data_IF_721433747677
#
_entry.id   IF_721433747677
#
_cell.length_a   1.000
_cell.length_b   1.000
_cell.length_c   1.000
_cell.angle_alpha   90.00
_cell.angle_beta   90.00
_cell.angle_gamma   90.00
#
_symmetry.space_group_name_H-M   'P 1'
#
loop_
_entity.id
_entity.type
_entity.pdbx_description
1 polymer ?
#
# COMPACT_ATOMS: atom_id res chain seq x y z
N UNK A 1 -77.16 33.13 49.24
CA UNK A 1 -77.95 33.32 48.60
C UNK A 1 -77.46 34.99 47.77
N UNK A 2 -78.03 35.29 46.67
CA UNK A 2 -78.25 34.38 45.06
C UNK A 2 -77.24 35.17 44.21
N UNK A 3 -77.04 34.36 42.90
CA UNK A 3 -77.20 34.31 41.59
C UNK A 3 -76.89 35.91 40.99
N UNK A 4 -76.14 35.34 39.42
CA UNK A 4 -76.29 35.66 38.34
C UNK A 4 -75.68 36.93 37.96
N UNK A 5 -75.29 37.02 36.37
CA UNK A 5 -74.74 37.07 35.52
C UNK A 5 -73.94 37.14 34.42
N UNK A 6 -73.36 36.39 33.62
CA UNK A 6 -72.45 36.63 32.14
C UNK A 6 -72.18 38.13 31.88
N UNK A 7 -71.44 38.54 31.14
CA UNK A 7 -70.54 38.82 30.12
C UNK A 7 -69.70 39.52 29.72
N UNK A 8 -69.01 39.04 28.56
CA UNK A 8 -67.75 39.60 28.12
C UNK A 8 -68.25 40.77 27.31
N UNK A 9 -66.30 41.36 27.64
CA UNK A 9 -65.72 42.22 26.77
C UNK A 9 -64.38 42.57 26.80
N UNK A 10 -63.89 42.07 25.57
CA UNK A 10 -62.52 41.77 25.10
C UNK A 10 -61.53 43.35 24.92
N UNK A 11 -60.87 44.11 25.72
CA UNK A 11 -59.53 44.53 24.83
C UNK A 11 -58.10 44.96 25.95
N UNK A 12 -57.06 43.91 25.69
CA UNK A 12 -56.38 44.12 26.35
C UNK A 12 -55.10 44.86 25.72
N UNK A 13 -54.80 45.82 25.63
CA UNK A 13 -53.72 45.69 24.45
C UNK A 13 -52.42 45.55 25.01
N UNK A 14 -51.45 44.62 24.07
CA UNK A 14 -50.38 44.36 24.07
C UNK A 14 -49.23 44.95 24.26
N UNK A 15 -48.12 45.43 25.27
CA UNK A 15 -47.21 46.00 25.35
C UNK A 15 -46.24 45.13 24.57
N UNK A 16 -45.60 45.25 23.99
CA UNK A 16 -44.03 44.24 23.50
C UNK A 16 -43.12 44.70 24.86
N UNK A 17 -42.57 44.02 25.27
CA UNK A 17 -41.25 43.57 26.06
C UNK A 17 -40.16 42.59 25.35
N UNK A 18 -39.44 43.35 24.41
CA UNK A 18 -38.17 42.15 24.00
C UNK A 18 -37.11 41.46 24.88
N UNK A 19 -37.71 40.47 25.50
CA UNK A 19 -36.76 39.50 26.01
C UNK A 19 -35.47 39.38 24.98
N UNK A 20 -34.60 39.37 25.49
CA UNK A 20 -33.25 39.00 25.19
C UNK A 20 -33.15 37.43 25.39
N UNK A 21 -33.30 36.98 24.44
CA UNK A 21 -32.76 35.49 24.29
C UNK A 21 -31.08 35.57 24.88
N UNK A 22 -30.42 34.57 25.85
CA UNK A 22 -29.30 34.29 25.93
C UNK A 22 -29.09 33.13 25.37
N UNK A 23 -28.43 33.00 24.11
CA UNK A 23 -28.03 31.13 23.81
C UNK A 23 -27.16 30.96 24.07
N UNK A 24 -27.22 30.22 25.20
CA UNK A 24 -26.25 29.14 25.19
C UNK A 24 -25.27 28.33 24.02
N UNK A 25 -24.83 29.08 23.35
CA UNK A 25 -23.66 28.28 22.62
C UNK A 25 -23.03 26.87 23.58
N UNK A 26 -23.26 25.81 22.74
CA UNK A 26 -22.16 24.34 23.44
C UNK A 26 -21.22 24.58 22.61
N UNK A 27 -20.24 24.86 23.33
CA UNK A 27 -18.70 24.99 22.77
C UNK A 27 -18.59 22.79 22.58
N UNK A 28 -19.08 23.08 20.78
CA UNK A 28 -18.60 21.87 20.73
C UNK A 28 -17.19 21.89 20.23
N UNK A 29 -16.36 20.77 20.65
CA UNK A 29 -14.86 21.32 20.29
C UNK A 29 -14.59 20.50 19.63
N UNK A 30 -14.56 21.30 18.23
CA UNK A 30 -13.71 21.24 16.96
C UNK A 30 -12.40 20.28 17.35
N UNK A 31 -12.68 18.75 17.51
CA UNK A 31 -11.89 17.99 16.79
C UNK A 31 -11.59 17.86 15.59
N UNK A 32 -10.54 18.85 15.40
CA UNK A 32 -9.92 18.83 13.88
C UNK A 32 -9.92 17.15 13.83
N UNK A 33 -10.57 16.48 13.23
CA UNK A 33 -10.53 15.42 12.38
C UNK A 33 -9.54 15.60 11.03
N UNK A 34 -8.24 15.89 11.39
CA UNK A 34 -7.27 15.78 10.19
C UNK A 34 -7.81 14.95 9.18
N UNK A 35 -8.46 15.45 7.95
CA UNK A 35 -8.85 14.69 6.92
C UNK A 35 -7.70 13.67 6.49
N UNK A 36 -7.36 12.68 6.79
CA UNK A 36 -6.45 11.98 6.34
C UNK A 36 -6.66 10.60 5.70
N UNK A 37 -7.30 10.75 4.20
CA UNK A 37 -7.29 9.64 3.53
C UNK A 37 -6.67 8.85 3.50
N UNK A 38 -6.90 7.42 4.03
CA UNK A 38 -5.98 6.50 3.45
C UNK A 38 -6.22 5.57 1.83
N UNK A 39 -4.72 5.05 1.37
CA UNK A 39 -4.57 4.77 -0.17
C UNK A 39 -3.60 4.27 0.24
N UNK A 40 -3.54 2.78 -0.59
CA UNK A 40 -3.28 1.07 -0.13
C UNK A 40 -4.53 1.27 0.96
N UNK A 41 -4.93 0.29 1.16
CA UNK A 41 -6.27 0.20 1.83
C UNK A 41 -5.95 0.11 3.11
N UNK A 42 -6.53 1.07 3.84
CA UNK A 42 -5.97 1.43 5.69
C UNK A 42 -4.76 2.14 5.32
N UNK A 43 -3.87 2.55 4.62
CA UNK A 43 -2.52 2.91 4.73
C UNK A 43 -2.41 4.49 4.08
N UNK A 44 -1.34 5.20 4.84
CA UNK A 44 -1.46 6.62 4.62
C UNK A 44 -0.36 7.03 4.01
N UNK A 45 -0.09 8.28 3.71
CA UNK A 45 1.23 8.95 2.46
C UNK A 45 2.47 8.72 3.17
N UNK A 46 3.41 8.04 2.43
CA UNK A 46 4.72 7.52 2.82
C UNK A 46 5.77 8.63 1.84
N UNK A 47 6.85 9.00 2.56
CA UNK A 47 8.16 10.13 2.12
C UNK A 47 8.77 9.11 0.79
N UNK A 48 8.81 9.50 0.12
CA UNK A 48 10.10 9.06 -1.20
C UNK A 48 11.42 9.13 -0.27
N UNK A 49 11.62 10.39 0.21
CA UNK A 49 12.96 10.67 0.88
C UNK A 49 13.03 9.66 1.77
N UNK A 50 11.90 9.19 2.45
CA UNK A 50 12.33 8.22 3.99
C UNK A 50 12.77 6.84 3.00
N UNK A 51 12.11 6.70 2.15
CA UNK A 51 11.89 5.26 1.22
C UNK A 51 12.80 5.76 -0.17
N UNK A 52 13.52 6.04 -0.52
CA UNK A 52 14.34 6.42 -1.62
C UNK A 52 14.43 5.35 -2.70
N UNK A 53 14.63 4.02 -1.75
CA UNK A 53 14.67 2.81 -2.54
C UNK A 53 13.39 2.17 -3.52
N UNK A 54 11.98 2.63 -2.99
CA UNK A 54 11.19 2.36 -3.77
C UNK A 54 10.35 3.01 -5.05
N UNK A 55 10.38 1.98 -6.15
CA UNK A 55 10.23 2.47 -7.58
C UNK A 55 9.20 2.14 -7.92
N UNK A 56 8.40 2.41 -9.15
CA UNK A 56 7.46 2.43 -10.15
C UNK A 56 7.87 2.04 -11.13
N UNK A 57 6.86 0.51 -11.81
CA UNK A 57 7.17 0.78 -13.41
C UNK A 57 6.38 0.84 -13.94
N UNK A 58 6.60 1.90 -15.38
CA UNK A 58 5.42 2.03 -16.32
C UNK A 58 6.10 1.40 -17.28
N UNK A 59 5.07 1.82 -19.06
CA UNK A 59 5.07 1.31 -20.06
C UNK A 59 6.02 3.22 -20.37
N UNK A 60 6.13 3.17 -21.46
CA UNK A 60 6.44 4.20 -22.37
C UNK A 60 5.96 5.44 -22.37
N UNK A 61 4.81 5.78 -22.43
CA UNK A 61 4.04 6.65 -22.11
C UNK A 61 3.60 7.34 -20.51
N UNK A 62 4.60 6.34 -19.73
CA UNK A 62 4.57 6.94 -18.37
C UNK A 62 3.47 6.00 -17.28
N UNK A 63 2.14 5.39 -17.80
CA UNK A 63 1.24 4.69 -17.51
C UNK A 63 1.89 3.51 -16.38
N UNK A 64 1.73 4.29 -14.71
CA UNK A 64 2.63 2.63 -14.20
C UNK A 64 1.55 2.00 -14.13
N UNK A 65 2.13 0.52 -13.51
CA UNK A 65 1.37 -0.52 -14.00
C UNK A 65 1.53 -2.06 -12.61
N UNK A 66 2.74 -1.59 -12.25
CA UNK A 66 3.61 -2.16 -11.02
C UNK A 66 4.38 -1.36 -10.28
N UNK A 67 4.89 -1.79 -9.41
CA UNK A 67 5.64 -1.42 -8.04
C UNK A 67 7.37 -2.10 -8.31
N UNK A 68 8.62 -1.66 -7.81
CA UNK A 68 9.73 -2.24 -7.83
C UNK A 68 10.27 -2.35 -6.39
N UNK A 69 11.30 -2.34 -6.44
CA UNK A 69 12.57 -1.73 -4.82
C UNK A 69 13.92 -1.60 -5.76
N UNK A 70 14.46 -0.95 -5.29
CA UNK A 70 16.43 -0.85 -6.01
C UNK A 70 17.00 -1.57 -4.52
N UNK A 71 17.70 -2.34 -5.09
CA UNK A 71 18.15 -3.46 -4.41
C UNK A 71 20.18 -3.12 -4.33
N UNK A 72 20.25 -2.14 -5.72
CA UNK A 72 21.59 -1.34 -5.93
C UNK A 72 21.62 -0.21 -6.37
N UNK A 73 22.79 0.34 -6.91
CA UNK A 73 22.68 1.46 -7.66
C UNK A 73 21.86 0.95 -9.49
N UNK A 74 21.78 -0.57 -9.73
CA UNK A 74 20.68 -0.48 -10.81
C UNK A 74 19.85 -1.76 -10.78
N UNK A 75 20.45 -2.63 -9.81
CA UNK A 75 19.31 -3.98 -9.64
C UNK A 75 17.78 -3.16 -8.93
N UNK A 76 16.82 -3.79 -9.35
CA UNK A 76 15.43 -3.44 -9.55
C UNK A 76 14.78 -4.74 -9.21
N UNK A 77 14.46 -5.13 -7.73
CA UNK A 77 13.75 -6.52 -7.15
C UNK A 77 12.25 -6.09 -7.65
N UNK A 78 11.12 -6.77 -8.61
CA UNK A 78 10.21 -6.88 -8.33
C UNK A 78 9.53 -8.38 -8.96
N UNK A 79 8.09 -8.44 -9.16
CA UNK A 79 7.16 -9.56 -9.43
C UNK A 79 7.87 -10.07 -10.66
N UNK A 80 8.04 -11.49 -11.49
CA UNK A 80 7.87 -11.80 -12.61
C UNK A 80 6.66 -11.57 -13.27
N UNK A 81 5.93 -11.50 -12.94
CA UNK A 81 4.63 -11.50 -13.42
C UNK A 81 4.73 -10.03 -13.63
N UNK A 82 4.98 -9.02 -13.01
CA UNK A 82 4.94 -7.44 -13.09
C UNK A 82 6.13 -7.64 -14.91
N UNK A 83 7.52 -7.93 -14.36
CA UNK A 83 8.51 -8.28 -15.93
C UNK A 83 8.19 -8.81 -16.93
N UNK A 84 7.52 -9.96 -17.47
CA UNK A 84 6.66 -10.01 -17.94
C UNK A 84 5.15 -9.74 -18.64
N UNK A 85 4.85 -8.69 -18.22
CA UNK A 85 3.36 -7.78 -18.49
C UNK A 85 3.94 -7.49 -19.77
N UNK A 86 5.06 -6.85 -20.21
CA UNK A 86 5.54 -5.94 -21.54
C UNK A 86 6.83 -5.92 -21.93
N UNK A 87 7.44 -5.60 -22.95
CA UNK A 87 8.66 -6.32 -23.66
C UNK A 87 9.57 -5.04 -22.87
N UNK A 88 10.53 -5.57 -22.50
CA UNK A 88 11.97 -5.00 -21.85
C UNK A 88 11.69 -3.46 -22.58
N UNK A 89 12.03 -3.25 -23.80
CA UNK A 89 12.13 -1.99 -24.47
C UNK A 89 10.99 -1.16 -24.10
N UNK A 90 9.76 -1.39 -23.24
CA UNK A 90 8.42 -0.95 -23.43
C UNK A 90 8.53 -0.14 -21.91
N UNK A 91 9.39 -0.97 -21.19
CA UNK A 91 9.65 -0.82 -19.25
C UNK A 91 10.45 0.27 -19.10
N UNK A 92 9.90 1.26 -18.00
CA UNK A 92 10.55 1.97 -17.83
C UNK A 92 10.53 1.87 -16.42
N UNK A 93 11.79 2.28 -15.45
CA UNK A 93 11.47 2.30 -14.32
C UNK A 93 12.03 3.75 -13.83
N UNK A 94 10.69 4.20 -12.64
CA UNK A 94 10.75 5.84 -12.06
C UNK A 94 11.50 5.27 -10.24
N UNK A 95 12.48 5.91 -10.35
CA UNK A 95 13.00 6.36 -8.86
C UNK A 95 12.90 8.03 -8.60
N UNK A 96 12.36 8.13 -7.19
CA UNK A 96 12.64 9.23 -6.15
C UNK A 96 11.79 9.73 -6.42
N UNK A 97 10.38 9.58 -6.63
CA UNK A 97 9.19 10.72 -7.34
C UNK A 97 7.69 10.15 -6.44
N UNK A 98 7.45 10.62 -5.41
CA UNK A 98 6.28 10.79 -4.44
C UNK A 98 5.05 10.46 -5.21
N UNK A 99 4.77 12.36 -5.68
CA UNK A 99 3.52 12.27 -6.89
C UNK A 99 3.91 11.70 -8.16
N UNK A 100 3.01 10.73 -8.67
CA UNK A 100 3.31 10.57 -9.95
C UNK A 100 2.87 11.51 -11.04
N UNK A 101 2.35 12.92 -10.79
CA UNK A 101 1.93 14.02 -12.15
C UNK A 101 3.32 15.06 -11.87
N UNK A 102 4.57 14.29 -11.19
CA UNK A 102 5.82 15.39 -10.97
C UNK A 102 6.71 14.62 -11.79
N UNK A 103 7.68 15.47 -12.27
CA UNK A 103 9.10 14.98 -13.61
C UNK A 103 9.83 14.82 -12.54
N UNK A 104 9.58 14.91 -10.94
CA UNK A 104 10.40 14.48 -10.16
C UNK A 104 11.19 13.22 -10.36
N UNK A 105 12.49 13.13 -9.61
CA UNK A 105 13.15 12.14 -9.64
C UNK A 105 13.92 11.75 -11.12
N UNK A 106 13.96 10.31 -11.39
CA UNK A 106 14.90 9.73 -12.35
C UNK A 106 14.11 8.40 -13.21
N UNK A 107 13.74 8.94 -14.32
CA UNK A 107 13.31 7.53 -15.21
C UNK A 107 14.39 7.24 -16.16
N UNK A 108 14.44 5.85 -15.95
CA UNK A 108 15.23 4.65 -16.82
C UNK A 108 15.16 4.16 -17.07
N UNK A 109 15.93 3.18 -18.40
CA UNK A 109 15.63 2.42 -19.10
C UNK A 109 15.93 0.73 -18.99
N UNK A 110 15.52 -0.29 -19.26
CA UNK A 110 15.88 -1.53 -19.10
C UNK A 110 17.30 -2.25 -19.68
N UNK A 111 18.11 -2.05 -19.40
CA UNK A 111 18.90 -2.83 -19.91
C UNK A 111 19.07 -4.53 -20.09
N UNK A 112 18.69 -5.52 -18.87
CA UNK A 112 18.21 -6.31 -18.68
C UNK A 112 16.83 -7.01 -17.83
N UNK A 113 17.27 -8.11 -18.16
CA UNK A 113 15.66 -8.71 -17.37
C UNK A 113 15.80 -9.62 -17.17
N UNK A 114 15.86 -10.55 -15.96
CA UNK A 114 16.16 -11.74 -15.22
C UNK A 114 14.73 -12.23 -14.52
N UNK A 115 14.11 -12.98 -14.68
CA UNK A 115 12.60 -13.44 -14.70
C UNK A 115 13.57 -14.86 -13.89
N UNK A 116 12.51 -15.65 -12.57
CA UNK A 116 13.12 -16.83 -11.72
C UNK A 116 12.72 -17.86 -13.15
N UNK A 117 13.82 -18.77 -13.12
CA UNK A 117 13.51 -19.81 -14.17
C UNK A 117 12.30 -20.58 -13.82
N UNK A 118 11.93 -20.85 -12.67
CA UNK A 118 10.78 -21.23 -11.97
C UNK A 118 9.14 -20.83 -11.76
N UNK A 119 9.48 -19.47 -12.19
CA UNK A 119 8.04 -19.32 -12.25
C UNK A 119 7.21 -19.78 -13.39
N UNK A 120 5.69 -19.42 -13.23
CA UNK A 120 4.94 -19.54 -14.14
C UNK A 120 3.41 -18.96 -14.12
N UNK A 121 2.93 -18.83 -12.79
CA UNK A 121 1.93 -18.02 -12.36
C UNK A 121 1.85 -17.90 -11.15
N UNK A 122 1.76 -16.80 -10.70
CA UNK A 122 1.87 -16.19 -9.30
C UNK A 122 1.51 -16.92 -7.87
N UNK A 123 0.30 -17.43 -8.43
CA UNK A 123 -0.24 -18.48 -7.24
C UNK A 123 0.25 -19.82 -7.33
N UNK A 124 1.63 -19.96 -8.52
CA UNK A 124 2.40 -21.08 -7.98
C UNK A 124 3.74 -20.95 -7.18
N UNK A 125 4.22 -19.74 -6.64
CA UNK A 125 5.29 -19.34 -6.51
C UNK A 125 6.31 -18.80 -7.54
N UNK A 126 7.99 -18.88 -6.90
CA UNK A 126 8.61 -18.23 -7.68
C UNK A 126 8.62 -16.81 -8.68
N UNK A 127 7.33 -15.64 -7.52
CA UNK A 127 7.42 -14.62 -8.39
C UNK A 127 8.21 -13.84 -8.15
N UNK A 128 9.66 -13.66 -8.85
CA UNK A 128 10.38 -12.55 -8.60
C UNK A 128 11.23 -12.66 -10.17
N UNK A 129 11.66 -10.90 -10.35
CA UNK A 129 12.23 -11.20 -11.15
C UNK A 129 13.40 -9.82 -11.12
N UNK A 130 14.36 -9.66 -11.28
CA UNK A 130 15.13 -8.47 -11.64
C UNK A 130 15.65 -7.95 -12.72
N UNK A 131 15.63 -6.44 -12.82
CA UNK A 131 15.68 -5.48 -13.91
C UNK A 131 17.18 -5.09 -13.52
N UNK A 132 17.54 -4.84 -14.39
CA UNK A 132 18.72 -4.56 -14.46
C UNK A 132 18.89 -3.04 -14.88
N UNK A 133 19.26 -2.19 -14.74
CA UNK A 133 18.82 -0.61 -15.47
C UNK A 133 20.03 0.20 -16.08
N UNK A 134 20.17 0.64 -17.45
CA UNK A 134 20.88 0.97 -17.76
C UNK A 134 21.85 1.85 -17.38
N UNK A 135 21.14 2.63 -16.40
CA UNK A 135 22.27 3.96 -16.12
C UNK A 135 21.98 3.35 -14.01
N UNK A 136 22.55 4.26 -13.17
CA UNK A 136 23.03 3.91 -11.69
C UNK A 136 21.89 5.17 -11.04
N UNK A 137 21.54 4.55 -10.19
CA UNK A 137 19.99 5.37 -9.80
C UNK A 137 21.33 5.88 -8.61
N UNK A 138 20.23 7.71 -8.00
CA UNK A 138 21.30 8.42 -6.86
C UNK A 138 20.85 8.19 -6.36
N UNK A 139 20.11 6.80 -5.88
CA UNK A 139 19.24 6.71 -4.67
C UNK A 139 19.81 5.38 -3.76
N UNK A 140 19.56 5.42 -2.10
CA UNK A 140 19.82 4.64 -1.69
C UNK A 140 19.19 3.10 -2.13
N UNK A 141 19.66 2.17 -1.97
CA UNK A 141 19.23 0.63 -2.22
C UNK A 141 18.77 0.04 -0.76
N UNK A 142 17.54 -0.45 -0.74
CA UNK A 142 17.10 -1.40 0.30
C UNK A 142 17.75 -2.51 0.52
N UNK A 143 18.09 -3.47 1.71
CA UNK A 143 18.68 -4.41 2.53
C UNK A 143 17.97 -5.73 1.79
N UNK A 144 18.75 -6.69 1.07
CA UNK A 144 18.12 -8.00 1.38
C UNK A 144 18.13 -8.83 2.24
N UNK A 145 17.39 -10.08 2.55
CA UNK A 145 17.02 -10.75 4.22
C UNK A 145 18.64 -11.61 3.64
N UNK A 146 19.66 -11.40 5.11
CA UNK A 146 20.52 -12.60 4.99
C UNK A 146 20.13 -13.75 5.87
N UNK A 147 20.67 -15.01 6.04
CA UNK A 147 20.44 -16.12 6.52
C UNK A 147 20.29 -15.96 8.42
N UNK A 148 20.42 -14.48 9.19
CA UNK A 148 20.41 -14.70 10.38
C UNK A 148 19.11 -13.98 10.03
N UNK A 149 17.68 -13.12 9.39
CA UNK A 149 16.77 -13.01 9.25
C UNK A 149 16.06 -13.22 9.80
N UNK A 150 15.68 -14.71 9.62
CA UNK A 150 14.82 -15.58 10.07
C UNK A 150 13.74 -14.60 10.66
N UNK A 151 14.34 -14.40 11.92
CA UNK A 151 13.23 -13.47 13.11
C UNK A 151 12.41 -12.29 12.42
N UNK A 152 12.60 -11.73 10.75
CA UNK A 152 11.86 -10.57 10.32
C UNK A 152 10.37 -11.66 9.89
N UNK A 153 11.07 -12.86 9.35
CA UNK A 153 9.45 -13.54 8.89
C UNK A 153 8.25 -14.30 9.93
N UNK A 154 8.86 -14.01 11.39
CA UNK A 154 7.90 -14.26 12.39
C UNK A 154 6.23 -13.69 12.52
N UNK A 155 5.74 -14.45 12.69
CA UNK A 155 3.94 -14.34 12.80
C UNK A 155 3.81 -12.72 13.53
N UNK A 156 3.26 -12.38 13.40
CA UNK A 156 3.21 -10.76 14.48
C UNK A 156 4.02 -10.14 13.86
N UNK A 157 5.43 -9.98 13.33
CA UNK A 157 6.38 -8.54 12.82
C UNK A 157 5.54 -7.97 12.07
N UNK A 158 5.41 -6.45 12.73
CA UNK A 158 4.91 -5.37 11.84
C UNK A 158 5.73 -5.46 10.92
N UNK A 159 5.18 -5.38 9.34
CA UNK A 159 5.60 -5.04 8.09
C UNK A 159 5.01 -4.13 7.37
N UNK A 160 6.06 -2.90 6.83
CA UNK A 160 5.55 -2.01 6.21
C UNK A 160 5.02 -2.30 4.52
N UNK A 161 4.43 -2.43 4.03
CA UNK A 161 4.05 -2.39 2.30
C UNK A 161 4.24 -0.96 1.55
N UNK A 162 5.20 -0.58 0.75
CA UNK A 162 4.71 0.35 0.20
C UNK A 162 4.51 0.47 -1.63
N UNK A 163 3.74 1.77 -2.40
CA UNK A 163 3.23 1.33 -3.90
C UNK A 163 2.51 2.56 -3.87
N UNK A 164 1.55 2.64 -5.12
CA UNK A 164 1.36 3.48 -6.03
C UNK A 164 -0.23 2.95 -6.56
N UNK A 165 -0.86 1.78 -5.77
CA UNK A 165 -1.48 1.21 -6.14
C UNK A 165 -2.80 1.66 -5.62
N UNK A 166 -3.70 1.10 -6.14
CA UNK A 166 -5.13 1.30 -5.89
C UNK A 166 -5.47 0.83 -4.24
N UNK A 167 -6.44 1.92 -4.01
CA UNK A 167 -6.80 2.76 -2.84
C UNK A 167 -8.07 1.85 -2.40
N UNK A 168 -8.85 1.49 -2.73
CA UNK A 168 -9.63 0.37 -2.55
C UNK A 168 -9.67 -0.55 -3.52
N UNK A 169 -10.72 -2.15 -3.26
CA UNK A 169 -11.06 -3.02 -3.88
C UNK A 169 -11.65 -2.84 -5.54
N UNK A 170 -10.87 -2.27 -6.64
CA UNK A 170 -11.59 -1.44 -7.94
C UNK A 170 -11.57 -0.24 -7.97
N UNK A 171 -11.10 0.65 -7.18
CA UNK A 171 -11.02 1.85 -6.80
C UNK A 171 -9.86 2.41 -7.91
N UNK A 172 -9.73 3.97 -7.57
CA UNK A 172 -8.58 4.71 -8.24
C UNK A 172 -8.04 4.18 -7.54
N UNK A 173 -6.60 4.83 -8.46
CA UNK A 173 -4.97 4.64 -8.02
C UNK A 173 -4.62 6.00 -7.54
N UNK A 174 -3.59 5.62 -6.66
CA UNK A 174 -3.55 6.52 -5.82
C UNK A 174 -2.16 7.21 -6.80
N UNK A 175 -2.11 8.57 -6.88
CA UNK A 175 -0.90 9.65 -7.38
C UNK A 175 0.20 9.89 -6.45
N UNK A 176 -0.19 9.05 -5.17
CA UNK A 176 0.88 9.67 -4.39
C UNK A 176 1.40 8.24 -4.09
N UNK A 177 2.74 8.27 -3.45
CA UNK A 177 3.54 7.00 -2.25
C UNK A 177 2.66 6.86 -1.22
N UNK A 178 2.52 5.56 -1.19
CA UNK A 178 1.45 5.27 0.02
C UNK A 178 2.16 3.87 1.15
N UNK A 179 2.21 4.00 1.90
CA UNK A 179 2.70 2.71 2.84
C UNK A 179 1.61 2.11 4.13
N UNK A 180 1.55 0.69 4.33
CA UNK A 180 1.02 0.57 5.76
C UNK A 180 1.03 -0.82 5.90
N UNK A 181 1.22 -0.72 7.41
CA UNK A 181 1.45 -1.51 8.23
C UNK A 181 0.72 -2.72 8.55
N UNK A 182 1.14 -4.05 7.93
CA UNK A 182 0.67 -5.30 8.11
C UNK A 182 1.28 -6.07 8.83
N UNK A 183 1.24 -7.13 9.69
CA UNK A 183 1.69 -8.05 10.51
C UNK A 183 1.92 -9.24 9.72
N UNK A 184 2.69 -9.92 9.34
CA UNK A 184 3.16 -11.52 9.25
C UNK A 184 2.52 -12.02 9.37
N UNK A 185 1.74 -13.22 8.87
CA UNK A 185 0.99 -14.32 8.78
C UNK A 185 1.39 -15.40 9.01
N UNK A 186 1.40 -16.39 9.86
CA UNK A 186 1.45 -17.86 9.93
C UNK A 186 1.38 -18.30 8.72
N UNK A 187 2.32 -19.24 8.48
CA UNK A 187 2.37 -20.07 7.01
C UNK A 187 1.15 -21.23 7.08
N UNK A 188 0.91 -22.29 8.10
CA UNK A 188 -0.46 -22.43 8.69
C UNK A 188 -1.60 -21.49 7.93
N UNK A 189 -2.24 -20.65 8.70
CA UNK A 189 -2.69 -19.96 8.41
C UNK A 189 -3.26 -19.21 7.21
N UNK A 190 -1.78 -18.93 6.14
CA UNK A 190 -1.68 -18.58 5.07
C UNK A 190 -2.06 -20.32 4.39
N UNK A 191 -2.07 -20.89 4.11
CA UNK A 191 -2.50 -22.49 4.03
C UNK A 191 -4.02 -22.84 3.87
N UNK A 192 -4.78 -22.52 5.09
CA UNK A 192 -5.54 -22.51 5.38
C UNK A 192 -6.94 -21.14 4.56
N UNK A 193 -5.87 -20.26 4.51
CA UNK A 193 -6.56 -19.37 3.39
C UNK A 193 -7.13 -19.54 2.27
N UNK A 194 -5.23 -20.31 1.96
CA UNK A 194 -5.01 -20.27 0.43
C UNK A 194 -4.17 -21.75 0.22
N UNK A 195 -5.11 -22.66 -0.17
CA UNK A 195 -4.87 -24.09 -0.58
C UNK A 195 -3.23 -24.32 -1.21
N UNK A 196 -3.10 -22.70 -2.32
CA UNK A 196 -2.31 -22.89 -3.57
C UNK A 196 -0.56 -23.03 -2.72
N UNK A 197 -0.49 -21.88 -1.37
CA UNK A 197 -0.12 -21.60 -0.83
C UNK A 197 1.06 -22.29 -0.56
N UNK A 198 2.56 -22.13 -0.61
CA UNK A 198 3.81 -22.58 -0.67
C UNK A 198 4.76 -22.06 0.07
N UNK A 199 4.77 -22.05 1.60
CA UNK A 199 5.72 -21.68 2.41
C UNK A 199 7.10 -21.77 1.89
N UNK A 200 7.81 -22.36 0.88
CA UNK A 200 8.73 -22.62 0.75
C UNK A 200 9.25 -21.07 -0.36
N UNK A 201 8.87 -20.62 -0.87
CA UNK A 201 8.65 -19.60 -2.14
C UNK A 201 7.86 -18.73 -1.54
N UNK A 202 6.56 -18.18 -0.75
CA UNK A 202 5.79 -17.60 -0.41
C UNK A 202 5.18 -17.23 1.06
N UNK A 203 4.91 -15.55 1.02
CA UNK A 203 4.84 -15.58 2.40
C UNK A 203 3.18 -14.07 2.49
N UNK A 204 2.72 -14.61 3.35
CA UNK A 204 1.56 -13.57 3.80
C UNK A 204 1.74 -12.61 4.56
N UNK A 205 0.95 -11.39 4.95
CA UNK A 205 0.86 -10.18 5.69
C UNK A 205 -0.62 -9.92 5.54
N UNK A 206 -1.25 -8.80 6.69
CA UNK A 206 -2.74 -8.81 6.93
C UNK A 206 -3.05 -9.00 7.99
N UNK A 207 -4.24 -8.15 8.27
CA UNK A 207 -4.77 -8.39 9.71
C UNK A 207 -6.04 -9.67 9.04
N UNK A 208 -6.35 -10.17 10.12
CA UNK A 208 -7.30 -11.38 10.01
C UNK A 208 -8.20 -10.71 10.06
N UNK A 209 -8.95 -9.30 10.43
CA UNK A 209 -9.97 -8.52 9.94
C UNK A 209 -10.38 -8.38 8.34
N UNK A 210 -8.88 -8.11 8.09
CA UNK A 210 -8.77 -7.38 6.67
C UNK A 210 -8.93 -5.88 6.77
N UNK A 211 -9.28 -5.31 6.14
CA UNK A 211 -9.15 -3.40 6.45
C UNK A 211 -7.79 -2.85 5.96
N UNK A 212 -6.54 -3.47 5.77
CA UNK A 212 -5.53 -3.32 5.47
C UNK A 212 -4.58 -4.01 4.46
N UNK A 213 -4.53 -3.73 3.40
CA UNK A 213 -3.56 -4.67 2.22
C UNK A 213 -3.24 -3.88 1.23
N UNK A 214 -2.22 -4.63 0.74
CA UNK A 214 -1.51 -3.74 -0.70
C UNK A 214 -3.39 -4.20 -1.64
N UNK A 215 -2.80 -3.48 -2.98
CA UNK A 215 -3.86 -4.02 -3.89
C UNK A 215 -3.08 -3.64 -5.31
N UNK A 216 -4.16 -3.66 -6.21
CA UNK A 216 -4.12 -3.54 -7.34
C UNK A 216 -3.29 -2.24 -8.19
N UNK A 217 -2.01 -2.71 -8.83
CA UNK A 217 -0.81 -1.69 -8.80
C UNK A 217 0.20 -1.75 -7.96
N UNK A 218 0.24 -2.16 -6.97
CA UNK A 218 1.32 -2.09 -5.85
C UNK A 218 2.01 -3.49 -6.16
N UNK A 219 1.81 -4.70 -6.88
CA UNK A 219 2.16 -6.00 -7.43
C UNK A 219 3.78 -5.36 -7.47
N UNK A 220 4.64 -6.27 -7.53
CA UNK A 220 6.37 -5.91 -7.79
C UNK A 220 6.77 -4.73 -6.28
N UNK A 221 5.82 -4.09 -5.37
CA UNK A 221 6.23 -3.10 -4.91
C UNK A 221 6.86 -3.97 -3.12
N UNK A 222 7.44 -3.56 -2.30
CA UNK A 222 8.29 -3.95 -1.19
C UNK A 222 6.90 -3.86 0.26
N UNK A 223 7.46 -5.40 0.65
CA UNK A 223 6.97 -5.59 1.78
C UNK A 223 8.00 -5.52 2.90
N UNK A 224 8.60 -4.99 3.92
CA UNK A 224 9.76 -4.20 4.64
C UNK A 224 9.59 -4.55 6.05
N UNK A 225 11.07 -4.86 6.64
CA UNK A 225 11.12 -4.88 8.44
C UNK A 225 11.72 -3.81 8.25
N UNK A 226 12.00 -2.51 8.43
CA UNK A 226 13.15 -1.51 8.81
C UNK A 226 13.05 -0.95 6.96
N UNK A 227 14.43 -1.36 6.58
CA UNK A 227 14.64 -1.36 5.31
C UNK A 227 15.29 -2.64 4.50
N UNK A 228 14.64 -3.88 5.53
CA UNK A 228 15.57 -5.06 4.74
C UNK A 228 13.99 -5.40 3.91
N UNK A 229 13.92 -5.56 2.46
CA UNK A 229 12.61 -6.54 2.10
C UNK A 229 12.21 -7.62 2.00
N UNK A 230 11.22 -7.99 2.88
CA UNK A 230 11.36 -9.05 3.25
C UNK A 230 10.22 -10.05 2.24
N UNK A 231 9.51 -9.34 1.39
CA UNK A 231 8.77 -10.19 0.66
C UNK A 231 8.54 -8.82 -0.45
N UNK A 232 7.97 -9.64 -1.72
CA UNK A 232 7.33 -8.72 -2.98
C UNK A 232 6.17 -9.09 -2.85
N UNK A 233 5.20 -7.69 -3.42
CA UNK A 233 3.61 -8.20 -3.84
C UNK A 233 3.57 -8.32 -4.84
N UNK A 234 2.93 -9.89 -4.77
CA UNK A 234 2.45 -11.04 -5.75
C UNK A 234 1.34 -11.08 -5.99
N UNK A 235 -0.06 -11.62 -5.26
CA UNK A 235 -1.14 -11.97 -5.33
C UNK A 235 -2.32 -11.86 -4.05
N UNK A 236 -3.65 -11.74 -4.10
CA UNK A 236 -4.44 -11.64 -3.02
C UNK A 236 -5.86 -12.17 -3.86
N UNK A 237 -6.52 -12.52 -3.23
CA UNK A 237 -8.12 -12.98 -3.31
C UNK A 237 -9.01 -11.28 -2.98
N UNK A 238 -9.03 -10.30 -3.97
CA UNK A 238 -9.11 -8.96 -3.37
C UNK A 238 -8.27 -8.37 -3.21
N UNK A 239 -8.60 -7.08 -2.36
CA UNK A 239 -8.00 -6.44 -1.48
C UNK A 239 -8.49 -6.23 -0.10
N UNK A 240 -7.73 -6.51 1.24
CA UNK A 240 -8.37 -6.11 2.52
C UNK A 240 -9.28 -6.70 2.57
N UNK A 241 -9.65 -7.60 2.78
CA UNK A 241 -10.67 -8.89 2.70
C UNK A 241 -10.73 -9.49 4.26
N UNK A 242 -11.20 -9.87 5.04
CA UNK A 242 -11.25 -10.77 6.14
C UNK A 242 -10.83 -12.43 5.94
N UNK A 243 -9.81 -12.89 6.55
CA UNK A 243 -9.24 -13.56 6.33
C UNK A 243 -8.84 -14.34 4.74
N UNK A 244 -8.41 -13.03 4.36
CA UNK A 244 -7.34 -13.09 3.08
C UNK A 244 -6.18 -12.11 2.67
N UNK A 245 -5.29 -12.71 3.69
CA UNK A 245 -4.04 -11.66 3.88
C UNK A 245 -3.43 -11.78 2.17
N UNK A 246 -2.58 -10.69 2.15
CA UNK A 246 -2.22 -10.30 0.74
C UNK A 246 -0.87 -11.72 0.59
N UNK A 247 -0.54 -11.96 -0.50
CA UNK A 247 0.53 -12.81 -0.56
C UNK A 247 1.75 -12.47 -1.25
N UNK A 248 3.11 -12.38 -0.74
CA UNK A 248 4.15 -12.13 -1.01
C UNK A 248 5.15 -13.32 -1.44
N UNK A 249 6.36 -12.90 -2.32
CA UNK A 249 6.51 -13.55 -3.00
C UNK A 249 8.25 -13.55 -2.01
N UNK A 250 8.74 -14.39 -1.28
CA UNK A 250 9.38 -14.93 -0.39
C UNK A 250 11.09 -14.83 -0.63
N UNK A 251 11.69 -13.14 -0.43
CA UNK A 251 12.41 -12.25 -0.75
C UNK A 251 14.02 -13.78 -0.24
N UNK A 252 13.53 -14.04 1.25
CA UNK A 252 14.59 -14.64 1.33
C UNK A 252 15.04 -16.25 0.92
N UNK A 253 14.05 -16.74 0.05
CA UNK A 253 13.97 -17.65 -0.78
C UNK A 253 14.91 -17.53 -2.05
N UNK A 254 15.29 -16.44 -2.45
CA UNK A 254 15.59 -16.53 -3.18
C UNK A 254 17.17 -15.33 -3.67
N UNK A 255 17.34 -14.91 -2.59
CA UNK A 255 18.22 -13.90 -1.95
C UNK A 255 19.92 -14.04 -2.92
N UNK A 256 19.87 -15.56 -2.96
CA UNK A 256 21.45 -16.13 -3.82
C UNK A 256 21.31 -15.49 -5.17
N UNK A 257 20.50 -15.81 -5.20
CA UNK A 257 19.66 -15.91 -7.31
C UNK A 257 19.62 -14.40 -7.58
N UNK A 258 19.26 -13.49 -6.72
CA UNK A 258 18.49 -12.23 -6.65
C UNK A 258 20.20 -11.35 -7.17
N UNK A 259 20.66 -11.38 -6.26
CA UNK A 259 22.27 -11.32 -5.77
C UNK A 259 23.14 -11.43 -7.22
N UNK A 260 23.20 -12.82 -7.19
CA UNK A 260 23.60 -13.19 -8.83
C UNK A 260 23.22 -12.11 -9.61
N UNK A 261 22.55 -11.43 -9.99
CA UNK A 261 21.81 -10.75 -10.85
C UNK A 261 22.23 -9.19 -11.01
N UNK A 262 22.65 -8.50 -10.00
CA UNK A 262 23.09 -7.06 -9.78
C UNK A 262 24.78 -7.29 -10.40
#
# INVERSE_FOLDING_TARGET
MPNKSRRRGVLTAATAVLAGAIALVPAAGDATATNTQPYIVGGTEASIADHPYAVYLTDRDGNQFCGGVLISGRGVLTAAHCAQAMKRTELRVVAGRQDQRTSAGVVSEVDKVWINPQFRDPTTGNDVAVLTLDEEMPYRAAKLPDTGDADLYREGTKAKVLGWGRTADGGPRSDYLRGALVPVVSDESCKNSFSSYDKSTMLCAGYPDGGVDACQGDSGGPLLVGDTVIGIVSWGEGCARPDRPGVYARVAAFTTEVRSQD
#
